data_IF_043806428504
#
_entry.id   IF_043806428504
#
_cell.length_a   1.000
_cell.length_b   1.000
_cell.length_c   1.000
_cell.angle_alpha   90.00
_cell.angle_beta   90.00
_cell.angle_gamma   90.00
#
_symmetry.space_group_name_H-M   'P 1'
#
loop_
_entity.id
_entity.type
_entity.pdbx_description
1 polymer ?
#
# COMPACT_ATOMS: atom_id res chain seq x y z
N UNK A 1 21.39 -7.87 26.43
CA UNK A 1 20.68 -8.36 27.91
C UNK A 1 20.43 -9.96 27.89
N UNK A 2 20.92 -11.35 27.88
CA UNK A 2 20.37 -11.99 27.48
C UNK A 2 19.21 -12.50 28.10
N UNK A 3 18.02 -12.50 28.36
CA UNK A 3 16.50 -13.02 29.64
C UNK A 3 16.73 -14.38 29.51
N UNK A 4 17.90 -15.15 30.04
CA UNK A 4 17.83 -16.88 30.27
C UNK A 4 18.23 -16.80 31.94
N UNK A 5 17.56 -16.29 32.48
CA UNK A 5 17.77 -17.14 33.46
C UNK A 5 17.20 -17.95 34.70
N UNK A 6 17.87 -18.94 34.64
CA UNK A 6 17.65 -20.25 35.53
C UNK A 6 16.38 -19.96 36.71
N UNK A 7 16.19 -18.86 37.37
CA UNK A 7 15.65 -18.46 38.27
C UNK A 7 14.07 -18.00 37.53
N UNK A 8 14.13 -16.89 36.58
CA UNK A 8 12.58 -16.40 35.86
C UNK A 8 12.41 -17.74 35.25
N UNK A 9 12.70 -18.67 34.43
CA UNK A 9 12.36 -20.29 34.09
C UNK A 9 11.29 -21.01 35.26
N UNK A 10 12.06 -20.92 36.68
CA UNK A 10 11.10 -21.76 37.68
C UNK A 10 9.52 -20.87 38.58
N UNK A 11 9.81 -19.23 38.21
CA UNK A 11 8.37 -18.73 38.27
C UNK A 11 7.58 -19.16 37.31
N UNK A 12 7.69 -19.23 35.84
CA UNK A 12 6.97 -19.93 34.76
C UNK A 12 5.80 -20.89 35.15
N UNK A 13 4.50 -20.04 35.70
CA UNK A 13 3.57 -21.07 36.22
C UNK A 13 3.13 -21.47 34.93
N UNK A 14 2.64 -23.19 34.61
CA UNK A 14 2.19 -23.27 32.73
C UNK A 14 0.60 -23.23 33.57
N UNK A 15 0.25 -22.25 32.59
CA UNK A 15 -1.07 -21.91 32.58
C UNK A 15 -1.77 -23.16 32.65
N UNK A 16 -2.66 -23.63 33.16
CA UNK A 16 -3.59 -24.84 33.64
C UNK A 16 -4.56 -24.89 32.46
N UNK A 17 -4.53 -26.18 32.13
CA UNK A 17 -5.80 -26.30 30.86
C UNK A 17 -6.86 -26.40 31.66
N UNK A 18 -7.69 -25.22 31.09
CA UNK A 18 -8.84 -25.28 31.32
C UNK A 18 -9.48 -26.28 29.90
N UNK A 19 -10.86 -27.46 30.38
CA UNK A 19 -11.34 -27.66 29.59
C UNK A 19 -12.24 -27.00 28.86
N UNK A 20 -12.51 -26.73 27.50
CA UNK A 20 -13.38 -26.05 26.82
C UNK A 20 -14.95 -26.44 27.38
N UNK A 21 -14.91 -25.48 28.12
CA UNK A 21 -17.05 -25.20 28.27
C UNK A 21 -17.52 -24.86 27.08
N UNK A 22 -18.33 -25.38 26.42
CA UNK A 22 -19.19 -24.89 25.31
C UNK A 22 -20.55 -25.76 24.86
N UNK A 23 -20.96 -25.46 23.72
CA UNK A 23 -22.11 -25.57 23.17
C UNK A 23 -21.64 -27.14 22.46
N UNK A 24 -22.38 -28.01 22.29
CA UNK A 24 -21.88 -29.22 21.93
C UNK A 24 -21.65 -29.41 20.24
N UNK A 25 -21.39 -30.64 19.83
CA UNK A 25 -20.79 -30.18 17.93
C UNK A 25 -22.24 -30.85 17.72
N UNK A 26 -22.26 -29.31 16.28
CA UNK A 26 -23.48 -29.67 15.44
C UNK A 26 -23.22 -30.67 14.31
N UNK A 27 -22.70 -31.36 14.30
CA UNK A 27 -22.08 -32.32 13.32
C UNK A 27 -23.19 -33.90 13.89
N UNK A 28 -23.30 -34.53 12.92
CA UNK A 28 -24.48 -35.42 13.08
C UNK A 28 -24.21 -36.69 13.87
N UNK A 29 -24.65 -36.90 15.04
CA UNK A 29 -24.37 -37.79 15.70
C UNK A 29 -23.02 -37.71 16.62
N UNK A 30 -22.30 -36.12 16.83
CA UNK A 30 -21.45 -35.76 18.23
C UNK A 30 -21.91 -35.15 19.33
N UNK A 31 -21.13 -35.78 20.42
CA UNK A 31 -20.96 -35.44 21.48
C UNK A 31 -20.13 -34.57 22.08
N UNK A 32 -18.99 -34.05 21.38
CA UNK A 32 -18.01 -33.48 22.02
C UNK A 32 -17.57 -31.94 21.81
N UNK A 33 -17.71 -31.34 22.72
CA UNK A 33 -17.39 -29.75 22.39
C UNK A 33 -17.32 -29.14 21.20
N UNK A 34 -18.04 -28.21 21.35
CA UNK A 34 -17.75 -27.27 19.90
C UNK A 34 -16.95 -26.01 19.95
N UNK A 35 -15.78 -26.05 20.06
CA UNK A 35 -14.42 -24.84 19.83
C UNK A 35 -14.44 -24.04 19.04
N UNK A 36 -14.86 -24.62 18.29
CA UNK A 36 -14.83 -24.01 16.49
C UNK A 36 -15.84 -23.35 16.24
N UNK A 37 -15.68 -22.23 15.22
CA UNK A 37 -17.12 -21.86 14.44
C UNK A 37 -16.60 -22.00 13.24
N UNK A 38 -17.65 -22.49 11.82
CA UNK A 38 -17.26 -22.40 10.85
C UNK A 38 -18.56 -22.07 10.53
N UNK A 39 -18.67 -20.71 9.02
CA UNK A 39 -19.73 -20.06 8.10
C UNK A 39 -20.44 -21.02 7.63
N UNK A 40 -21.84 -20.98 7.72
CA UNK A 40 -23.01 -21.55 6.91
C UNK A 40 -22.89 -21.62 5.40
N UNK A 41 -21.96 -20.25 4.80
CA UNK A 41 -21.76 -20.59 3.25
C UNK A 41 -22.38 -19.22 3.02
N UNK A 42 -22.31 -19.14 1.63
CA UNK A 42 -22.75 -17.58 0.95
C UNK A 42 -23.95 -17.12 1.20
N UNK A 43 -25.15 -17.74 1.41
CA UNK A 43 -26.46 -17.46 1.69
C UNK A 43 -26.87 -16.94 3.10
N UNK A 44 -25.53 -17.55 3.99
CA UNK A 44 -25.66 -17.33 5.60
C UNK A 44 -25.08 -16.54 5.86
N UNK A 45 -24.64 -15.37 5.53
CA UNK A 45 -23.46 -14.51 6.24
C UNK A 45 -23.59 -14.08 7.37
N UNK A 46 -22.25 -14.03 8.40
CA UNK A 46 -22.59 -13.89 9.56
C UNK A 46 -23.64 -14.87 10.63
N UNK A 47 -23.59 -16.25 9.75
CA UNK A 47 -24.22 -17.06 10.34
C UNK A 47 -23.34 -18.23 10.56
N UNK A 48 -22.78 -18.96 11.79
CA UNK A 48 -22.04 -19.69 12.03
C UNK A 48 -22.46 -21.18 12.35
N UNK A 49 -22.18 -22.04 12.27
CA UNK A 49 -22.05 -23.66 12.75
C UNK A 49 -20.87 -23.94 14.12
N UNK A 50 -21.36 -24.57 15.32
CA UNK A 50 -20.18 -24.69 16.01
C UNK A 50 -19.88 -26.28 15.76
N UNK A 51 -18.70 -26.68 15.79
CA UNK A 51 -18.04 -28.03 15.64
C UNK A 51 -16.44 -28.16 16.47
N UNK A 52 -16.68 -29.66 17.02
CA UNK A 52 -15.49 -29.86 17.47
C UNK A 52 -13.86 -29.97 16.25
N UNK A 53 -12.78 -29.93 16.86
CA UNK A 53 -11.52 -29.58 16.01
C UNK A 53 -11.59 -30.64 15.15
N UNK A 54 -12.07 -31.91 15.08
CA UNK A 54 -11.80 -32.80 13.92
C UNK A 54 -13.10 -32.85 12.87
N UNK A 55 -14.55 -32.33 13.00
CA UNK A 55 -15.72 -32.03 12.38
C UNK A 55 -15.59 -30.49 11.74
N UNK A 56 -14.47 -29.62 12.51
CA UNK A 56 -14.09 -28.85 11.77
C UNK A 56 -12.97 -28.81 10.55
N UNK A 57 -11.97 -29.81 10.49
CA UNK A 57 -11.02 -30.21 9.23
C UNK A 57 -11.87 -30.42 8.44
N UNK A 58 -13.03 -31.38 8.98
CA UNK A 58 -13.46 -32.38 7.52
C UNK A 58 -14.61 -30.84 6.85
N UNK A 59 -15.47 -30.45 7.57
CA UNK A 59 -15.90 -29.03 6.93
C UNK A 59 -15.19 -28.55 6.03
N UNK A 60 -14.00 -27.93 6.90
CA UNK A 60 -13.63 -26.60 6.05
C UNK A 60 -12.68 -27.60 4.49
N UNK A 61 -12.27 -28.70 5.03
CA UNK A 61 -11.55 -29.59 3.48
C UNK A 61 -13.21 -29.63 2.34
N UNK A 62 -14.32 -29.89 3.00
CA UNK A 62 -15.10 -29.53 1.76
C UNK A 62 -16.02 -28.20 1.44
N UNK A 63 -15.55 -27.55 2.23
CA UNK A 63 -15.97 -25.50 1.91
C UNK A 63 -15.28 -24.92 0.67
N UNK A 64 -16.49 -24.95 0.01
CA UNK A 64 -16.09 -23.73 -1.22
C UNK A 64 -17.02 -22.83 -0.92
N UNK A 65 -16.81 -21.32 -0.81
CA UNK A 65 -17.37 -20.26 -0.68
C UNK A 65 -18.18 -20.11 -2.05
N UNK A 66 -17.21 -20.55 -3.13
CA UNK A 66 -17.76 -20.14 -4.81
C UNK A 66 -18.96 -21.24 -5.41
N UNK A 67 -18.91 -22.32 -4.41
CA UNK A 67 -20.32 -23.40 -4.88
C UNK A 67 -20.98 -22.69 -5.29
N UNK A 68 -21.52 -23.37 -6.79
CA UNK A 68 -22.49 -22.82 -7.42
C UNK A 68 -22.72 -21.54 -7.99
N UNK A 69 -21.41 -20.80 -7.88
CA UNK A 69 -21.44 -19.65 -8.73
C UNK A 69 -20.52 -19.84 -10.26
N UNK A 70 -21.66 -18.92 -11.41
CA UNK A 70 -20.82 -18.83 -12.17
C UNK A 70 -18.91 -18.34 -12.40
N UNK A 71 -18.24 -18.50 -13.38
CA UNK A 71 -17.01 -18.69 -13.45
C UNK A 71 -16.47 -16.96 -13.51
N UNK A 72 -17.50 -16.09 -14.57
CA UNK A 72 -17.92 -14.65 -14.70
C UNK A 72 -17.85 -13.91 -13.47
N UNK A 73 -19.08 -15.01 -12.41
CA UNK A 73 -18.84 -14.11 -10.96
C UNK A 73 -18.05 -14.19 -10.33
N UNK A 74 -17.34 -15.11 -10.62
CA UNK A 74 -15.85 -15.38 -9.78
C UNK A 74 -15.28 -14.40 -9.72
N UNK A 75 -14.90 -14.08 -11.22
CA UNK A 75 -14.37 -13.69 -11.97
C UNK A 75 -14.06 -12.11 -11.53
N UNK A 76 -15.15 -11.55 -11.51
CA UNK A 76 -15.83 -10.63 -10.83
C UNK A 76 -15.73 -10.10 -9.62
N UNK A 77 -15.84 -11.05 -8.54
CA UNK A 77 -15.56 -10.62 -6.99
C UNK A 77 -14.17 -11.11 -6.90
N UNK A 78 -13.33 -11.42 -7.42
CA UNK A 78 -11.67 -11.48 -7.53
C UNK A 78 -11.54 -10.10 -7.61
N UNK A 79 -11.65 -9.43 -9.06
CA UNK A 79 -11.31 -8.17 -9.28
C UNK A 79 -12.02 -7.07 -8.25
N UNK A 80 -13.15 -7.25 -7.46
CA UNK A 80 -13.82 -6.39 -6.88
C UNK A 80 -12.95 -6.22 -5.43
N UNK A 81 -12.79 -7.84 -5.07
CA UNK A 81 -11.66 -7.69 -3.65
C UNK A 81 -9.86 -7.12 -4.13
N UNK A 82 -9.75 -6.96 -5.09
CA UNK A 82 -8.75 -6.04 -5.08
C UNK A 82 -9.02 -4.44 -4.59
N UNK A 83 -10.11 -4.22 -5.12
CA UNK A 83 -10.64 -2.62 -4.42
C UNK A 83 -11.12 -2.92 -3.15
N UNK A 84 -11.05 -3.93 -2.31
CA UNK A 84 -12.48 -4.37 -0.99
C UNK A 84 -13.56 -3.89 -1.64
N UNK A 85 -14.34 -3.84 -2.60
CA UNK A 85 -15.45 -3.69 -2.80
C UNK A 85 -15.90 -2.69 -3.23
N UNK A 86 -15.40 -1.86 -3.44
CA UNK A 86 -15.79 -0.13 -3.23
C UNK A 86 -15.75 0.07 -4.57
N UNK A 87 -16.81 0.67 -5.20
CA UNK A 87 -16.96 1.38 -6.32
C UNK A 87 -15.81 2.53 -6.64
N UNK A 88 -15.07 1.74 -8.19
CA UNK A 88 -13.71 2.39 -8.59
C UNK A 88 -14.81 3.16 -10.16
N UNK A 89 -14.20 4.39 -10.16
CA UNK A 89 -14.12 5.23 -11.50
C UNK A 89 -13.13 5.26 -12.07
N UNK A 90 -13.35 5.17 -13.52
CA UNK A 90 -12.00 5.11 -14.53
C UNK A 90 -11.65 6.64 -14.34
N UNK A 91 -10.51 6.71 -14.18
CA UNK A 91 -10.06 8.83 -13.79
C UNK A 91 -10.22 9.07 -15.30
N UNK A 92 -11.07 9.83 -15.52
CA UNK A 92 -11.66 10.80 -16.48
C UNK A 92 -13.09 10.51 -17.50
N UNK A 93 -13.70 9.31 -17.10
CA UNK A 93 -14.86 8.82 -17.63
C UNK A 93 -16.14 10.22 -16.65
N UNK A 94 -16.00 10.45 -15.84
CA UNK A 94 -16.64 12.22 -15.47
C UNK A 94 -16.23 12.69 -16.36
N UNK A 95 -17.38 13.39 -17.21
CA UNK A 95 -17.20 14.22 -18.58
C UNK A 95 -18.32 13.90 -19.20
N UNK A 96 -19.40 14.75 -18.91
CA UNK A 96 -20.85 14.87 -19.35
C UNK A 96 -22.22 14.27 -18.56
N UNK A 97 -22.60 14.64 -17.74
CA UNK A 97 -24.13 14.51 -17.17
C UNK A 97 -24.25 15.05 -15.70
N UNK A 98 -24.27 16.86 -15.75
CA UNK A 98 -24.49 17.19 -13.87
C UNK A 98 -25.91 16.73 -14.66
N UNK A 99 -26.83 16.75 -13.62
CA UNK A 99 -28.49 17.05 -13.92
C UNK A 99 -29.02 18.48 -14.26
N UNK A 100 -28.78 18.74 -14.72
CA UNK A 100 -29.21 20.15 -14.96
C UNK A 100 -30.83 20.57 -14.39
N UNK A 101 -31.27 21.11 -13.22
CA UNK A 101 -32.45 21.29 -12.33
C UNK A 101 -32.31 20.89 -10.60
N UNK A 102 -32.16 22.29 -10.63
CA UNK A 102 -31.30 23.43 -9.15
C UNK A 102 -31.76 25.02 -9.48
N UNK A 103 -32.71 25.32 -9.45
CA UNK A 103 -32.61 27.07 -9.35
C UNK A 103 -32.03 27.38 -8.39
N UNK A 104 -31.19 28.86 -8.84
CA UNK A 104 -30.96 29.95 -7.43
C UNK A 104 -31.08 31.47 -8.00
N UNK A 105 -31.97 31.97 -7.57
CA UNK A 105 -32.41 33.40 -7.59
C UNK A 105 -30.71 34.35 -7.46
N UNK A 106 -31.26 35.51 -8.38
CA UNK A 106 -30.65 36.95 -8.33
C UNK A 106 -29.46 37.21 -8.14
N UNK A 107 -28.61 37.78 -8.95
CA UNK A 107 -27.64 39.04 -8.49
C UNK A 107 -26.67 38.91 -8.94
N UNK A 108 -26.28 38.83 -10.03
CA UNK A 108 -24.93 39.42 -10.62
C UNK A 108 -25.34 38.98 -12.41
N UNK A 109 -24.98 40.14 -13.51
CA UNK A 109 -25.05 39.58 -14.80
C UNK A 109 -23.90 39.47 -14.99
N UNK A 110 -23.48 38.11 -14.72
CA UNK A 110 -22.26 37.63 -15.30
C UNK A 110 -22.56 36.70 -16.64
N UNK A 111 -21.93 36.84 -17.38
CA UNK A 111 -22.41 36.12 -19.20
C UNK A 111 -21.34 35.07 -18.80
N UNK A 112 -22.27 34.08 -18.28
CA UNK A 112 -22.04 32.61 -18.78
C UNK A 112 -21.82 32.31 -20.37
N UNK A 113 -20.84 32.09 -21.06
CA UNK A 113 -20.33 31.90 -22.23
C UNK A 113 -20.74 30.59 -22.40
N UNK A 114 -21.56 29.82 -22.67
CA UNK A 114 -21.80 28.32 -22.95
C UNK A 114 -21.10 27.81 -24.49
N UNK A 115 -20.51 28.46 -24.93
CA UNK A 115 -19.85 28.84 -26.70
C UNK A 115 -18.55 28.85 -26.14
N UNK A 116 -18.29 29.53 -25.15
CA UNK A 116 -16.23 29.98 -25.09
C UNK A 116 -16.22 30.70 -25.98
N UNK A 117 -16.70 31.46 -26.99
CA UNK A 117 -16.68 32.49 -27.55
C UNK A 117 -15.84 33.84 -27.05
N UNK A 118 -16.16 34.22 -25.92
CA UNK A 118 -15.40 35.07 -25.50
C UNK A 118 -14.31 34.57 -24.53
N UNK A 119 -12.72 34.43 -25.04
CA UNK A 119 -11.90 33.63 -24.89
C UNK A 119 -11.60 34.05 -23.41
N UNK A 120 -11.48 32.95 -22.16
CA UNK A 120 -10.77 32.97 -21.36
C UNK A 120 -9.09 32.95 -21.72
N UNK A 121 -8.26 33.59 -21.11
CA UNK A 121 -7.01 33.58 -21.33
C UNK A 121 -6.45 32.63 -20.96
N UNK A 122 -5.13 32.08 -21.71
CA UNK A 122 -4.53 30.89 -21.35
C UNK A 122 -3.98 30.85 -19.76
N UNK A 123 -4.78 29.55 -19.49
CA UNK A 123 -4.25 29.34 -18.16
C UNK A 123 -2.59 28.74 -18.30
N UNK A 124 -1.70 29.56 -17.41
CA UNK A 124 -0.53 29.07 -17.29
C UNK A 124 -0.45 27.38 -17.13
N UNK A 125 0.74 26.41 -17.89
CA UNK A 125 0.61 25.26 -17.66
C UNK A 125 0.73 24.77 -16.15
N UNK A 126 0.41 23.72 -16.12
CA UNK A 126 0.07 23.16 -14.22
C UNK A 126 1.79 22.86 -14.52
N UNK A 127 2.03 23.65 -13.31
CA UNK A 127 3.26 23.68 -12.47
C UNK A 127 3.61 22.24 -12.38
N UNK A 128 4.72 21.48 -12.57
CA UNK A 128 4.60 20.08 -11.92
C UNK A 128 4.63 20.01 -10.99
N UNK A 129 3.90 18.79 -10.17
CA UNK A 129 3.94 19.01 -8.63
C UNK A 129 5.52 18.70 -7.75
N UNK A 130 5.56 19.82 -6.94
CA UNK A 130 6.93 19.96 -6.44
C UNK A 130 7.05 18.50 -5.44
N UNK A 131 7.46 17.62 -6.10
CA UNK A 131 7.80 16.43 -5.31
C UNK A 131 8.15 17.02 -3.45
N UNK A 132 7.54 16.38 -2.55
CA UNK A 132 7.97 16.52 -1.07
C UNK A 132 9.10 16.03 -0.78
N UNK A 133 10.34 16.71 -0.85
CA UNK A 133 11.45 16.06 -0.39
C UNK A 133 11.99 16.00 1.14
N UNK A 134 11.83 14.56 1.45
CA UNK A 134 12.20 14.26 2.58
C UNK A 134 13.95 14.24 3.33
N UNK A 135 13.48 14.21 4.70
CA UNK A 135 15.22 14.87 4.72
C UNK A 135 16.40 14.00 4.20
N UNK A 136 16.20 12.77 4.44
CA UNK A 136 17.38 12.15 3.57
C UNK A 136 17.49 12.35 2.15
N UNK A 137 16.51 12.76 1.59
CA UNK A 137 17.05 13.34 0.14
C UNK A 137 17.45 14.22 -0.08
N UNK A 138 17.10 15.14 0.52
CA UNK A 138 17.89 16.71 0.61
C UNK A 138 19.27 16.47 1.12
N UNK A 139 19.70 15.64 1.96
CA UNK A 139 21.14 15.40 2.36
C UNK A 139 22.04 14.76 1.04
N UNK A 140 21.05 13.87 0.08
CA UNK A 140 21.86 13.08 -1.02
C UNK A 140 21.80 13.88 -2.40
N UNK A 141 20.89 14.83 -2.10
CA UNK A 141 21.67 16.01 -3.07
C UNK A 141 22.57 16.99 -2.70
N UNK A 142 23.12 17.10 -1.54
CA UNK A 142 23.80 18.09 -1.27
C UNK A 142 24.80 17.20 -1.16
N UNK A 143 25.06 16.57 -0.99
CA UNK A 143 26.39 15.36 -1.32
C UNK A 143 26.71 15.10 -2.71
N UNK A 144 25.81 15.64 -3.37
CA UNK A 144 26.08 15.39 -5.12
C UNK A 144 26.00 17.09 -5.19
N UNK A 145 26.31 17.93 -4.52
CA UNK A 145 26.45 19.83 -4.82
C UNK A 145 24.95 19.89 -5.99
N UNK A 146 23.98 19.33 -5.86
CA UNK A 146 22.86 19.64 -6.45
C UNK A 146 21.46 19.85 -5.73
N UNK A 147 20.62 20.99 -6.51
CA UNK A 147 19.54 21.20 -6.17
C UNK A 147 18.29 20.23 -5.93
N UNK A 148 17.44 20.42 -5.47
CA UNK A 148 16.27 19.86 -4.85
C UNK A 148 15.42 19.37 -6.26
N UNK A 149 15.53 20.42 -7.05
CA UNK A 149 14.71 20.68 -8.19
C UNK A 149 15.49 19.65 -9.74
N UNK A 150 17.00 19.16 -9.16
CA UNK A 150 17.54 18.64 -10.24
C UNK A 150 17.20 17.72 -11.18
N UNK A 151 17.33 17.89 -12.64
CA UNK A 151 16.66 16.54 -13.21
C UNK A 151 17.64 14.93 -13.14
N UNK A 152 16.94 13.89 -13.65
CA UNK A 152 17.41 12.99 -13.80
C UNK A 152 18.80 12.72 -14.52
N UNK A 153 19.11 13.58 -15.59
CA UNK A 153 19.86 13.86 -16.29
C UNK A 153 21.28 14.68 -15.87
N UNK A 154 20.81 15.66 -15.05
CA UNK A 154 21.70 15.97 -13.80
C UNK A 154 22.59 15.43 -13.33
N UNK A 155 21.84 14.49 -12.55
CA UNK A 155 22.45 13.66 -11.38
C UNK A 155 23.24 12.92 -11.82
N UNK A 156 22.69 12.15 -13.13
CA UNK A 156 23.54 11.17 -13.79
C UNK A 156 25.43 11.71 -14.14
N UNK A 157 24.90 12.99 -14.64
CA UNK A 157 26.35 13.69 -15.04
C UNK A 157 26.68 13.99 -14.11
N UNK A 158 26.07 14.86 -12.81
CA UNK A 158 27.24 15.39 -11.84
C UNK A 158 27.94 13.78 -11.10
N UNK A 159 27.09 12.59 -11.24
CA UNK A 159 27.37 11.36 -10.21
C UNK A 159 28.88 10.85 -11.06
N UNK A 160 28.62 10.73 -12.22
CA UNK A 160 29.98 10.60 -13.46
C UNK A 160 30.86 11.37 -13.19
N UNK A 161 30.80 12.93 -13.39
CA UNK A 161 32.42 13.67 -12.93
C UNK A 161 32.95 13.46 -11.88
N UNK A 162 31.69 13.39 -10.11
CA UNK A 162 32.30 13.01 -8.94
C UNK A 162 32.98 11.90 -8.91
N UNK A 163 32.58 10.59 -9.77
CA UNK A 163 33.31 9.31 -9.78
C UNK A 163 34.74 9.43 -10.34
N UNK A 164 34.73 10.07 -11.46
CA UNK A 164 36.12 10.33 -12.26
C UNK A 164 37.19 10.93 -11.18
N UNK A 165 36.76 12.41 -10.78
CA UNK A 165 37.17 13.26 -9.80
C UNK A 165 37.55 12.16 -8.14
N UNK A 166 37.11 11.68 -7.89
CA UNK A 166 37.20 10.86 -6.70
C UNK A 166 37.86 9.07 -7.16
N UNK A 167 38.27 8.90 -8.45
CA UNK A 167 38.45 7.22 -8.59
C UNK A 167 39.64 7.20 -7.83
N UNK A 168 40.13 6.09 -7.29
CA UNK A 168 41.35 5.55 -6.47
C UNK A 168 42.72 5.29 -7.56
N UNK A 169 42.36 5.27 -8.48
CA UNK A 169 43.27 5.80 -10.08
C UNK A 169 44.14 6.60 -10.22
N UNK A 170 43.04 7.80 -10.09
CA UNK A 170 43.20 9.07 -10.20
C UNK A 170 43.90 9.73 -9.12
N UNK A 171 43.47 9.54 -8.13
CA UNK A 171 44.25 10.15 -6.90
C UNK A 171 44.91 9.55 -5.58
N UNK A 172 45.94 8.05 -6.32
CA UNK A 172 46.76 7.43 -5.74
C UNK A 172 46.28 7.47 -4.09
N UNK A 173 45.02 6.82 -4.05
CA UNK A 173 44.59 5.77 -3.54
C UNK A 173 44.35 6.73 -2.03
N UNK A 174 44.32 7.95 -1.84
CA UNK A 174 44.09 8.87 -0.54
C UNK A 174 42.68 8.28 0.27
N UNK A 175 43.24 7.78 1.74
CA UNK A 175 41.84 7.79 2.17
C UNK A 175 40.73 8.96 1.83
N UNK A 176 40.51 9.94 2.39
CA UNK A 176 39.86 11.05 1.90
C UNK A 176 39.11 10.80 0.90
N UNK A 177 39.83 10.37 -0.41
CA UNK A 177 39.18 10.36 -1.83
C UNK A 177 37.86 9.03 -1.58
N UNK A 178 38.65 8.48 -0.90
CA UNK A 178 37.73 6.97 -0.75
C UNK A 178 36.89 7.45 0.04
N UNK A 179 36.73 7.80 1.03
CA UNK A 179 35.66 8.12 2.29
C UNK A 179 34.48 9.15 1.14
N UNK A 180 34.89 10.14 0.63
CA UNK A 180 34.27 11.18 -0.47
C UNK A 180 33.22 10.00 -1.44
N UNK A 181 34.23 9.16 -2.34
CA UNK A 181 33.74 8.24 -3.00
C UNK A 181 32.44 7.67 -2.39
N UNK A 182 32.63 7.15 -1.56
CA UNK A 182 31.82 6.31 -0.32
C UNK A 182 30.69 6.53 -0.29
N UNK A 183 30.63 7.91 0.18
CA UNK A 183 29.44 8.75 0.53
C UNK A 183 28.92 9.47 -0.88
N UNK A 184 29.42 9.78 -1.86
CA UNK A 184 28.97 9.92 -3.25
C UNK A 184 27.83 8.86 -4.01
N UNK A 185 28.46 7.38 -3.89
CA UNK A 185 27.82 6.28 -4.01
C UNK A 185 26.70 5.82 -3.53
N UNK A 186 26.65 6.22 -2.06
CA UNK A 186 25.69 6.37 -1.34
C UNK A 186 24.29 7.21 -0.98
N UNK A 187 24.28 8.48 -1.57
CA UNK A 187 23.91 9.23 -2.06
C UNK A 187 23.11 9.04 -3.69
N UNK A 188 23.85 8.32 -4.52
CA UNK A 188 23.28 7.79 -5.75
C UNK A 188 22.26 7.24 -6.16
N UNK A 189 22.95 6.04 -5.10
CA UNK A 189 21.56 4.71 -4.99
C UNK A 189 20.62 5.37 -4.01
N UNK A 190 20.74 5.81 -2.98
CA UNK A 190 19.37 6.58 -2.63
C UNK A 190 18.12 7.24 -3.41
N UNK A 191 18.73 8.43 -3.82
CA UNK A 191 18.11 8.82 -4.80
C UNK A 191 18.10 8.17 -6.47
N UNK A 192 18.62 7.06 -6.98
CA UNK A 192 18.18 5.91 -7.66
C UNK A 192 16.72 5.09 -7.07
N UNK A 193 16.76 5.06 -5.72
CA UNK A 193 15.74 4.09 -4.96
C UNK A 193 14.31 5.12 -4.78
N UNK A 194 14.54 6.02 -4.86
CA UNK A 194 13.32 7.27 -4.25
C UNK A 194 12.99 7.93 -5.63
N UNK A 195 13.43 6.84 -6.87
CA UNK A 195 12.98 7.46 -8.10
C UNK A 195 12.87 8.98 -8.90
N UNK A 196 14.41 9.24 -8.89
CA UNK A 196 15.08 10.77 -8.94
C UNK A 196 15.88 10.27 -10.19
N UNK A 197 16.27 9.33 -10.23
CA UNK A 197 17.17 9.12 -10.98
C UNK A 197 16.63 7.92 -12.37
#
# INVERSE_FOLDING_TARGET
MKADSKYFDRIRVKPRDVEPEGPRCQWNGCLRTATHRAPKGRSHEGQYLHFCVDHVREYNRGYNYFDGMRDDDVARYQRDNVTGHRPTWKLGVRGGAAPAGGAKTAAAHETIDPFGLFGAAPKPPPRAPKRTIGNAARKAFDTLGLDAGASSSEIKAKYKVLVKRHHPDANGGTRDAEDRLVEIIKAYRYLRGAGFC
#
